data_IF_897745594316
#
_entry.id   IF_897745594316
#
_cell.length_a   1.000
_cell.length_b   1.000
_cell.length_c   1.000
_cell.angle_alpha   90.00
_cell.angle_beta   90.00
_cell.angle_gamma   90.00
#
_symmetry.space_group_name_H-M   'P 1'
#
loop_
_entity.id
_entity.type
_entity.pdbx_description
1 polymer ?
#
# COMPACT_ATOMS: atom_id res chain seq x y z
N UNK A 1 9.37 6.59 -9.66
CA UNK A 1 8.42 5.90 -11.10
C UNK A 1 7.71 6.22 -11.28
N UNK A 2 6.62 5.94 -12.38
CA UNK A 2 5.47 5.91 -13.09
C UNK A 2 4.96 4.84 -12.96
N UNK A 3 3.60 4.47 -12.38
CA UNK A 3 3.19 3.28 -12.87
C UNK A 3 3.18 2.64 -14.51
N UNK A 4 2.71 3.22 -15.19
CA UNK A 4 2.47 3.25 -16.84
C UNK A 4 3.83 3.17 -17.02
N UNK A 5 5.26 3.96 -16.80
CA UNK A 5 6.62 3.73 -17.30
C UNK A 5 6.61 2.56 -16.74
N UNK A 6 6.36 2.24 -15.54
CA UNK A 6 6.90 0.16 -14.74
C UNK A 6 6.28 -0.27 -15.51
N UNK A 7 4.85 -0.43 -16.12
CA UNK A 7 4.87 -1.37 -16.83
C UNK A 7 4.88 -2.00 -18.63
N UNK A 8 5.55 -0.74 -19.01
CA UNK A 8 6.04 -0.88 -20.00
C UNK A 8 7.60 -0.82 -20.15
N UNK A 9 8.22 -1.25 -18.97
CA UNK A 9 9.59 -1.11 -19.25
C UNK A 9 10.48 -2.38 -18.82
N UNK A 10 11.80 -2.99 -20.02
CA UNK A 10 11.94 -4.18 -19.81
C UNK A 10 13.26 -4.20 -18.97
N UNK A 11 13.36 -3.50 -18.21
CA UNK A 11 14.06 -2.87 -16.84
C UNK A 11 13.50 -3.33 -15.84
N UNK A 12 12.58 -3.71 -15.38
CA UNK A 12 11.47 -3.92 -14.20
C UNK A 12 11.37 -4.97 -14.33
N UNK A 13 11.54 -5.58 -13.22
CA UNK A 13 11.26 -7.03 -12.73
C UNK A 13 10.24 -7.67 -13.38
N UNK A 14 9.48 -8.44 -13.82
CA UNK A 14 8.16 -8.63 -14.65
C UNK A 14 7.11 -8.93 -13.00
N UNK A 15 7.38 -9.40 -12.36
CA UNK A 15 6.89 -9.49 -11.26
C UNK A 15 6.19 -8.06 -10.34
N UNK A 16 7.00 -7.32 -10.36
CA UNK A 16 6.46 -5.93 -10.26
C UNK A 16 5.57 -5.31 -11.55
N UNK A 17 6.12 -5.44 -12.85
CA UNK A 17 5.66 -4.52 -13.82
C UNK A 17 4.06 -5.36 -13.76
N UNK A 18 3.68 -7.09 -13.41
CA UNK A 18 2.48 -7.18 -13.39
C UNK A 18 1.32 -6.53 -12.37
N UNK A 19 2.44 -6.48 -11.48
CA UNK A 19 1.45 -5.78 -10.34
C UNK A 19 1.22 -4.53 -10.33
N UNK A 20 1.74 -3.89 -11.17
CA UNK A 20 1.32 -2.70 -11.20
C UNK A 20 1.21 -2.56 -12.68
N UNK A 21 0.78 -3.56 -13.39
CA UNK A 21 -0.56 -3.29 -14.27
C UNK A 21 -2.30 -3.50 -13.83
N UNK A 22 -2.29 -4.20 -12.57
CA UNK A 22 -3.34 -4.61 -11.96
C UNK A 22 -3.96 -3.55 -11.01
N UNK A 23 -2.68 -2.31 -10.89
CA UNK A 23 -3.46 -0.94 -10.08
C UNK A 23 -4.70 -0.19 -11.10
N UNK A 24 -5.64 0.04 -10.66
CA UNK A 24 -6.91 1.01 -11.25
C UNK A 24 -6.78 1.06 -12.37
N UNK A 25 -6.69 2.01 -13.41
CA UNK A 25 -6.81 1.92 -15.07
C UNK A 25 -5.34 2.22 -15.74
N UNK A 26 -5.54 2.38 -16.85
CA UNK A 26 -4.05 3.02 -17.27
C UNK A 26 -4.02 4.61 -17.50
N UNK A 27 -4.91 4.81 -17.36
CA UNK A 27 -5.30 6.48 -17.05
C UNK A 27 -4.37 7.07 -15.74
N UNK A 28 -4.89 6.39 -14.41
CA UNK A 28 -4.23 6.60 -13.32
C UNK A 28 -3.08 6.02 -13.46
N UNK A 29 -2.47 4.82 -13.67
CA UNK A 29 -1.35 4.60 -13.67
C UNK A 29 -0.27 5.61 -14.70
N UNK A 30 -0.80 6.36 -15.35
CA UNK A 30 0.18 7.18 -16.35
C UNK A 30 0.56 8.78 -14.93
N UNK A 31 -0.29 8.51 -14.27
CA UNK A 31 -0.29 9.92 -12.55
C UNK A 31 0.64 9.32 -11.43
N UNK A 32 -0.15 7.98 -11.12
CA UNK A 32 0.49 7.21 -10.40
C UNK A 32 1.46 6.80 -10.21
N UNK A 33 2.31 6.87 -9.11
CA UNK A 33 3.20 6.39 -8.67
C UNK A 33 3.80 5.32 -8.00
N UNK A 34 4.95 4.27 -7.65
CA UNK A 34 5.26 2.87 -7.01
C UNK A 34 5.73 3.62 -5.41
N UNK A 35 6.10 5.12 -5.02
CA UNK A 35 6.11 5.85 -4.12
C UNK A 35 4.62 6.16 -3.63
N UNK A 36 3.68 6.75 -3.97
CA UNK A 36 2.38 6.90 -3.84
C UNK A 36 1.12 5.55 -3.55
N UNK A 37 1.65 4.65 -4.58
CA UNK A 37 1.30 3.57 -4.02
C UNK A 37 1.47 2.64 -2.60
N UNK A 38 2.65 2.63 -2.37
CA UNK A 38 3.38 1.97 -1.32
C UNK A 38 2.48 2.55 0.02
N UNK A 39 2.17 4.22 -0.32
CA UNK A 39 2.23 5.24 0.69
C UNK A 39 0.74 4.98 0.94
N UNK A 40 -0.03 4.40 -0.10
CA UNK A 40 -1.83 4.53 -0.21
C UNK A 40 -2.54 4.41 1.77
N UNK A 41 -2.91 4.95 1.89
CA UNK A 41 -3.81 5.49 3.53
C UNK A 41 -5.02 3.52 2.85
N UNK A 42 -4.88 3.38 4.26
CA UNK A 42 -5.86 2.45 4.80
C UNK A 42 -7.13 2.73 4.64
N UNK A 43 -7.92 1.17 4.03
CA UNK A 43 -9.38 1.50 3.89
C UNK A 43 -10.13 0.64 4.73
N UNK A 44 -11.57 1.03 4.81
CA UNK A 44 -12.48 0.80 5.36
C UNK A 44 -13.44 1.10 4.59
N UNK A 45 -14.99 0.08 4.68
CA UNK A 45 -16.16 0.65 4.13
C UNK A 45 -16.51 1.89 5.52
N UNK A 46 -16.81 1.80 6.62
CA UNK A 46 -16.98 2.31 7.88
C UNK A 46 -16.39 3.99 7.75
N UNK A 47 -14.96 4.36 7.16
CA UNK A 47 -14.33 5.69 7.38
C UNK A 47 -14.64 6.21 6.18
N UNK A 48 -14.52 5.15 4.47
CA UNK A 48 -14.71 5.51 3.33
C UNK A 48 -15.73 6.15 3.15
N UNK A 49 -16.51 7.04 4.27
CA UNK A 49 -18.53 7.83 3.77
C UNK A 49 -17.43 9.06 3.51
N UNK A 50 -18.67 9.94 3.16
CA UNK A 50 -19.03 11.25 3.51
C UNK A 50 -18.93 11.46 4.85
N UNK A 51 -18.69 12.64 5.08
CA UNK A 51 -18.38 12.85 7.06
C UNK A 51 -19.30 12.98 7.61
N UNK A 52 -20.61 13.70 6.73
CA UNK A 52 -22.28 13.92 7.09
C UNK A 52 -23.19 12.27 7.57
N UNK A 53 -22.11 11.24 6.63
CA UNK A 53 -22.25 9.51 6.88
C UNK A 53 -21.93 9.63 8.24
N UNK A 54 -20.57 10.04 8.24
CA UNK A 54 -19.50 9.19 9.85
C UNK A 54 -20.11 10.34 10.90
N UNK A 55 -20.57 11.27 10.60
CA UNK A 55 -20.92 11.49 11.74
C UNK A 55 -22.41 11.33 12.61
N UNK A 56 -22.86 10.61 11.45
CA UNK A 56 -24.50 10.49 11.85
C UNK A 56 -24.44 8.93 12.69
N UNK A 57 -23.36 8.20 12.41
CA UNK A 57 -23.12 6.78 12.70
C UNK A 57 -22.16 7.02 14.35
N UNK A 58 -21.81 8.37 14.81
CA UNK A 58 -20.80 9.10 15.96
C UNK A 58 -19.75 8.49 15.65
N UNK A 59 -19.40 8.64 14.43
CA UNK A 59 -17.87 8.61 13.83
C UNK A 59 -16.98 7.01 13.68
N UNK A 60 -15.75 6.49 13.99
CA UNK A 60 -14.98 5.67 13.54
C UNK A 60 -14.01 5.75 14.36
N UNK A 61 -13.11 5.15 15.10
CA UNK A 61 -11.93 5.10 15.94
C UNK A 61 -10.96 5.20 15.00
N UNK A 62 -10.59 5.22 13.86
CA UNK A 62 -9.76 6.21 12.22
C UNK A 62 -10.19 7.57 12.43
N UNK A 63 -11.25 7.76 12.59
CA UNK A 63 -11.52 9.59 12.55
C UNK A 63 -11.38 10.28 13.46
N UNK A 64 -10.47 11.47 13.18
CA UNK A 64 -10.54 12.27 13.87
C UNK A 64 -10.90 12.84 15.44
N UNK A 65 -11.35 12.55 15.92
CA UNK A 65 -11.93 13.45 16.59
C UNK A 65 -11.64 12.92 18.18
N UNK A 66 -10.90 11.95 18.37
CA UNK A 66 -10.76 11.21 19.47
C UNK A 66 -12.05 10.63 19.99
N UNK A 67 -12.86 11.03 19.67
CA UNK A 67 -14.38 10.92 20.06
C UNK A 67 -15.00 9.62 19.54
N UNK A 68 -14.51 9.24 18.53
CA UNK A 68 -15.02 8.29 17.50
C UNK A 68 -14.61 7.10 18.61
N UNK A 69 -15.67 6.35 19.12
CA UNK A 69 -15.34 6.09 20.50
C UNK A 69 -15.20 4.37 19.98
N UNK A 70 -15.60 3.99 18.63
CA UNK A 70 -15.14 2.34 18.56
C UNK A 70 -15.14 2.21 17.23
N UNK A 71 -14.62 1.60 17.06
CA UNK A 71 -14.11 0.65 16.07
C UNK A 71 -15.66 -0.37 15.54
N UNK A 72 -15.96 0.24 13.97
CA UNK A 72 -17.14 -0.29 13.73
C UNK A 72 -17.12 -1.66 13.03
N UNK A 73 -15.89 -2.26 12.63
CA UNK A 73 -16.01 -3.74 12.42
C UNK A 73 -15.47 -4.62 13.16
N UNK A 74 -14.84 -4.07 14.53
CA UNK A 74 -14.24 -4.68 15.79
C UNK A 74 -14.62 -4.18 16.83
N UNK A 75 -16.45 -4.16 17.08
CA UNK A 75 -16.97 -3.53 17.89
C UNK A 75 -16.38 -3.43 19.61
N UNK A 76 -15.94 -2.98 20.88
CA UNK A 76 -15.22 -2.74 22.25
C UNK A 76 -13.71 -3.10 21.68
N UNK A 77 -13.07 -2.43 20.83
CA UNK A 77 -11.61 -2.71 20.51
C UNK A 77 -11.28 -1.35 20.42
N UNK A 78 -10.52 -0.32 21.02
CA UNK A 78 -10.40 1.07 20.45
C UNK A 78 -8.43 0.92 20.41
N UNK A 79 -7.70 -0.01 20.57
CA UNK A 79 -6.38 -0.10 20.64
C UNK A 79 -5.92 -0.32 19.13
N UNK A 80 -6.40 -0.51 17.73
CA UNK A 80 -5.93 -0.58 16.70
C UNK A 80 -7.10 -0.51 15.56
N UNK A 81 -6.93 0.40 14.60
CA UNK A 81 -7.81 0.72 13.40
C UNK A 81 -7.56 -0.52 12.81
N UNK A 82 -8.29 -1.28 12.43
CA UNK A 82 -8.46 -2.76 11.33
C UNK A 82 -8.66 -2.51 9.69
N UNK A 83 -8.61 -1.13 9.34
CA UNK A 83 -8.72 -0.48 7.77
C UNK A 83 -7.36 -1.45 7.45
N UNK A 84 -7.71 -1.92 5.74
CA UNK A 84 -6.12 -2.89 5.29
C UNK A 84 -5.94 -1.93 4.25
N UNK A 85 -4.32 -2.44 4.40
CA UNK A 85 -3.80 -1.55 3.12
C UNK A 85 -4.40 -2.26 1.78
N UNK A 86 -4.34 -1.55 0.54
CA UNK A 86 -4.37 -2.20 -0.35
C UNK A 86 -4.65 -1.90 -1.68
N UNK A 87 -2.83 -1.63 -1.38
CA UNK A 87 -1.66 -1.38 -3.02
C UNK A 87 -1.80 -2.81 -3.45
N UNK A 88 -1.17 -2.30 -4.58
CA UNK A 88 -0.99 -4.20 -5.07
C UNK A 88 0.29 -4.21 -5.14
N UNK A 89 1.06 -3.29 -5.23
CA UNK A 89 3.26 -3.36 -5.03
C UNK A 89 3.51 -4.11 -4.06
N UNK A 90 3.03 -3.85 -2.94
CA UNK A 90 3.52 -4.42 -1.24
C UNK A 90 3.79 -5.95 -1.54
N UNK A 91 3.13 -6.51 -1.95
CA UNK A 91 3.44 -7.84 -1.46
C UNK A 91 4.46 -8.54 -2.51
N UNK A 92 4.47 -7.66 -3.85
CA UNK A 92 5.37 -8.48 -5.09
C UNK A 92 6.88 -7.60 -4.58
N UNK A 93 6.88 -6.25 -3.88
CA UNK A 93 8.38 -5.62 -3.24
C UNK A 93 8.90 -6.51 -2.23
N UNK A 94 8.02 -7.37 -0.81
CA UNK A 94 8.38 -7.99 0.14
C UNK A 94 8.47 -9.50 -0.79
N UNK A 95 8.18 -10.04 -1.26
CA UNK A 95 8.67 -11.51 -1.96
C UNK A 95 9.88 -11.34 -2.55
N UNK A 96 10.34 -10.11 -3.40
CA UNK A 96 11.85 -9.76 -3.89
C UNK A 96 12.53 -9.13 -3.25
N UNK A 97 12.58 -9.07 -1.53
CA UNK A 97 13.24 -8.89 -0.33
C UNK A 97 13.95 -7.17 -0.61
N UNK A 98 13.04 -6.13 -1.19
CA UNK A 98 12.76 -5.29 -1.36
C UNK A 98 13.58 -4.01 -0.51
N UNK A 99 14.55 -3.13 -0.80
CA UNK A 99 14.63 -2.04 0.62
C UNK A 99 14.31 -0.29 0.29
N UNK A 100 13.41 -0.54 1.18
CA UNK A 100 12.77 1.02 1.00
C UNK A 100 13.62 1.91 1.38
N UNK A 101 14.03 3.17 0.42
CA UNK A 101 15.20 4.45 0.85
C UNK A 101 14.06 5.43 1.36
N UNK A 102 14.28 5.79 2.28
CA UNK A 102 13.20 7.23 3.06
C UNK A 102 14.35 8.51 3.27
N UNK A 103 14.04 9.58 2.66
CA UNK A 103 14.57 10.40 3.22
C UNK A 103 13.66 11.73 3.98
N UNK A 104 13.80 12.37 4.75
CA UNK A 104 13.14 13.47 5.61
C UNK A 104 14.38 14.07 6.29
N UNK A 105 13.79 15.53 7.14
CA UNK A 105 14.50 16.06 7.61
C UNK A 105 15.47 15.55 8.64
N UNK A 106 15.58 14.59 8.97
CA UNK A 106 16.50 13.91 10.02
C UNK A 106 17.80 13.42 8.84
N UNK A 107 17.69 13.41 7.67
CA UNK A 107 18.81 12.44 6.97
C UNK A 107 17.80 11.28 6.30
N UNK A 108 19.00 10.83 5.45
CA UNK A 108 18.63 9.66 4.78
C UNK A 108 18.16 7.90 5.61
N UNK A 109 17.63 7.59 5.54
CA UNK A 109 17.20 6.14 6.34
C UNK A 109 16.74 4.68 5.54
N UNK A 110 17.01 3.94 5.38
CA UNK A 110 16.25 2.59 4.74
C UNK A 110 15.81 1.41 5.63
N UNK A 111 15.03 0.07 4.88
CA UNK A 111 14.73 -0.46 5.92
C UNK A 111 14.02 -1.42 5.01
N UNK A 112 14.04 -2.91 5.15
CA UNK A 112 13.03 -3.71 4.57
C UNK A 112 11.93 -3.37 3.80
N UNK A 113 11.24 -3.84 2.87
CA UNK A 113 9.75 -3.46 2.63
C UNK A 113 8.78 -3.95 3.52
N UNK A 114 8.90 -5.14 4.65
CA UNK A 114 8.17 -5.48 5.76
C UNK A 114 8.45 -5.19 6.75
N UNK A 115 9.23 -4.31 6.98
CA UNK A 115 9.14 -3.71 8.27
C UNK A 115 8.60 -1.88 7.88
N UNK A 116 8.08 -1.31 6.43
CA UNK A 116 7.83 -0.76 6.88
C UNK A 116 6.21 -0.38 6.71
N UNK A 117 5.67 -1.51 7.21
CA UNK A 117 4.08 -0.94 7.06
C UNK A 117 3.86 -1.56 8.38
N UNK A 118 2.51 -1.21 9.44
CA UNK A 118 2.11 -1.33 10.68
C UNK A 118 1.02 -2.10 10.47
N UNK A 119 1.05 -2.60 11.88
CA UNK A 119 -0.45 -3.54 11.86
C UNK A 119 -1.60 -2.44 12.92
N UNK A 120 -1.88 -1.16 11.97
CA UNK A 120 -2.83 -0.18 12.64
C UNK A 120 -3.14 0.71 11.46
N UNK A 121 -4.56 0.46 11.34
CA UNK A 121 -4.70 1.60 10.31
C UNK A 121 -4.79 3.00 10.66
N UNK A 122 -4.76 3.10 11.10
CA UNK A 122 -3.93 5.05 11.49
C UNK A 122 -2.79 5.42 11.57
N UNK A 123 -1.86 4.41 11.93
CA UNK A 123 -0.31 4.18 12.02
C UNK A 123 0.00 3.32 11.00
N UNK A 124 -0.08 3.80 9.47
CA UNK A 124 -0.53 2.55 8.49
C UNK A 124 1.26 1.92 7.89
N UNK A 125 2.03 3.30 8.48
CA UNK A 125 3.39 2.66 7.93
C UNK A 125 4.32 3.61 8.87
N UNK A 126 5.53 3.66 8.44
CA UNK A 126 6.85 4.06 9.68
C UNK A 126 7.03 5.33 9.35
N UNK A 127 6.58 6.06 8.19
CA UNK A 127 7.14 7.35 7.98
C UNK A 127 6.66 8.50 8.98
N UNK A 128 7.66 8.99 9.41
CA UNK A 128 7.77 10.35 10.04
C UNK A 128 6.87 12.07 9.63
N UNK A 129 6.88 13.08 10.21
CA UNK A 129 6.48 14.11 9.37
C UNK A 129 7.33 14.45 8.76
N UNK A 130 7.42 14.83 7.48
CA UNK A 130 8.64 15.63 6.41
C UNK A 130 9.55 14.38 5.95
N UNK A 131 9.24 13.02 6.05
CA UNK A 131 9.41 12.07 5.42
C UNK A 131 8.64 11.84 4.04
N UNK A 132 9.28 11.00 3.11
CA UNK A 132 9.02 10.53 2.09
C UNK A 132 10.26 9.44 1.28
N UNK A 133 9.27 8.62 0.45
CA UNK A 133 10.47 7.15 0.20
C UNK A 133 10.37 7.71 -1.24
N UNK A 134 11.86 7.39 -1.22
CA UNK A 134 12.82 8.02 -2.71
C UNK A 134 12.88 7.02 -3.18
N UNK A 135 13.33 5.92 -2.93
CA UNK A 135 13.33 4.80 -3.98
C UNK A 135 13.35 3.44 -3.30
N UNK A 136 12.98 2.45 -4.02
CA UNK A 136 13.41 0.81 -3.90
C UNK A 136 14.22 0.33 -4.56
N UNK A 137 15.04 -0.89 -3.77
CA UNK A 137 16.41 -1.40 -4.29
C UNK A 137 16.28 -2.83 -3.93
N UNK A 138 16.79 -3.72 -4.62
CA UNK A 138 16.42 -5.11 -4.55
C UNK A 138 18.13 -5.93 -4.44
N UNK A 139 18.29 -6.84 -3.84
CA UNK A 139 19.57 -7.30 -3.65
C UNK A 139 19.82 -7.89 -5.15
N UNK A 140 21.39 -8.48 -5.49
CA UNK A 140 21.60 -9.07 -6.51
C UNK A 140 21.17 -10.57 -6.41
N UNK A 141 21.01 -10.89 -7.89
CA UNK A 141 20.71 -12.32 -8.74
C UNK A 141 18.41 -11.81 -8.66
N UNK A 142 18.65 -10.90 -7.61
CA UNK A 142 16.95 -10.52 -7.69
C UNK A 142 16.24 -10.86 -9.49
N UNK A 143 16.95 -10.59 -10.51
CA UNK A 143 16.85 -11.00 -11.58
C UNK A 143 16.41 -12.29 -12.02
N UNK A 144 16.94 -13.26 -11.39
CA UNK A 144 17.20 -14.60 -11.83
C UNK A 144 15.96 -15.25 -11.00
N UNK A 145 15.12 -14.56 -10.31
CA UNK A 145 13.56 -15.02 -9.73
C UNK A 145 12.60 -14.92 -10.64
N UNK A 146 11.57 -15.74 -10.39
CA UNK A 146 10.54 -16.20 -11.06
C UNK A 146 9.37 -15.46 -10.04
N UNK A 147 8.20 -15.06 -10.27
CA UNK A 147 7.22 -14.58 -9.87
C UNK A 147 5.60 -14.74 -10.19
N UNK A 148 4.99 -15.01 -9.55
CA UNK A 148 3.42 -14.43 -9.94
C UNK A 148 2.95 -13.32 -8.77
N UNK A 149 2.27 -12.75 -9.70
CA UNK A 149 1.04 -11.74 -8.85
C UNK A 149 -0.30 -12.04 -9.34
N UNK A 150 -1.25 -12.46 -8.19
CA UNK A 150 -2.69 -12.49 -8.57
C UNK A 150 -3.34 -11.31 -7.49
N UNK A 151 -4.34 -10.89 -7.93
CA UNK A 151 -5.29 -9.94 -7.86
C UNK A 151 -6.97 -10.73 -7.49
N UNK A 152 -7.58 -10.91 -6.34
CA UNK A 152 -9.01 -11.00 -6.19
C UNK A 152 -9.63 -9.52 -5.58
N UNK A 153 -10.59 -9.09 -7.58
CA UNK A 153 -11.27 -8.20 -7.07
C UNK A 153 -12.67 -8.39 -7.84
N UNK A 154 -13.80 -7.49 -7.81
CA UNK A 154 -14.87 -7.69 -8.37
C UNK A 154 -15.18 -7.66 -9.90
N UNK A 155 -14.47 -6.43 -10.21
CA UNK A 155 -14.24 -5.86 -11.57
C UNK A 155 -12.49 -6.24 -11.74
N UNK A 156 -12.77 -6.14 -13.15
CA UNK A 156 -11.43 -6.55 -14.01
C UNK A 156 -10.71 -4.66 -13.92
N UNK A 157 -10.75 -3.96 -13.78
CA UNK A 157 -10.63 -2.48 -13.78
C UNK A 157 -10.97 -1.91 -12.64
N UNK A 158 -10.10 -0.59 -12.01
CA UNK A 158 -10.38 0.23 -11.09
C UNK A 158 -10.58 -0.30 -9.67
N UNK A 159 -10.81 -1.35 -9.10
CA UNK A 159 -10.78 -2.22 -7.63
C UNK A 159 -9.86 -2.64 -7.22
N UNK A 160 -9.82 -1.94 -5.61
CA UNK A 160 -8.44 -2.36 -5.08
C UNK A 160 -8.75 -3.90 -5.00
N UNK A 161 -7.32 -4.47 -4.17
CA UNK A 161 -7.67 -6.13 -3.79
C UNK A 161 -8.70 -6.17 -2.59
N UNK A 162 -9.49 -7.12 -2.51
CA UNK A 162 -9.75 -7.78 -1.94
C UNK A 162 -8.96 -8.32 -0.74
N UNK A 163 -8.06 -9.39 -1.99
CA UNK A 163 -6.99 -10.17 -1.72
C UNK A 163 -5.73 -10.08 -2.59
N UNK A 164 -4.70 -9.47 -2.39
CA UNK A 164 -3.45 -9.82 -3.32
C UNK A 164 -2.80 -10.44 -2.78
N UNK A 165 -1.97 -11.43 -4.03
CA UNK A 165 -0.83 -12.66 -3.40
C UNK A 165 0.21 -12.93 -4.30
N UNK A 166 1.46 -12.25 -3.96
CA UNK A 166 2.83 -12.54 -4.73
C UNK A 166 3.42 -13.74 -4.47
N UNK A 167 4.02 -14.23 -4.93
CA UNK A 167 5.07 -15.45 -5.05
C UNK A 167 6.03 -15.23 -5.85
N UNK A 168 7.29 -15.46 -5.16
CA UNK A 168 8.44 -15.50 -6.04
C UNK A 168 9.30 -17.14 -5.90
N UNK A 169 10.15 -17.63 -6.68
CA UNK A 169 10.74 -18.32 -6.37
C UNK A 169 12.35 -18.38 -7.73
N UNK A 170 13.22 -19.46 -6.85
CA UNK A 170 14.42 -19.54 -7.87
C UNK A 170 14.20 -20.51 -8.72
#
# INVERSE_FOLDING_TARGET
ARLGAITSSSDVHPLIASAASKVASSLIRNNATLGGNICLDTRCFWFNQSEDWRRSIDWCHKEDCGTGSDCRVIPNQNTLCVATYQGDLAPSLMVLEGTIHIIGPNGPRSLPVEDFFQLDGITRNVLEHGEFVLKVTFPEGVENRTGSYKKLRVRESWDFPEAGVASSWI
#
